data_IF_909388945320
#
_entry.id   IF_909388945320
#
_cell.length_a   1.000
_cell.length_b   1.000
_cell.length_c   1.000
_cell.angle_alpha   90.00
_cell.angle_beta   90.00
_cell.angle_gamma   90.00
#
_symmetry.space_group_name_H-M   'P 1'
#
loop_
_entity.id
_entity.type
_entity.pdbx_description
1 polymer ?
#
# COMPACT_ATOMS: atom_id res chain seq x y z
N UNK A 1 19.53 4.66 5.72
CA UNK A 1 18.28 3.62 5.63
C UNK A 1 18.77 4.10 7.41
N UNK A 2 19.42 4.37 8.10
CA UNK A 2 19.16 3.85 9.51
C UNK A 2 18.01 5.50 10.03
N UNK A 3 18.07 6.23 9.17
CA UNK A 3 17.00 7.27 9.78
C UNK A 3 15.57 6.86 9.15
N UNK A 4 15.50 5.94 7.87
CA UNK A 4 14.00 5.79 7.34
C UNK A 4 13.36 4.65 8.22
N UNK A 5 14.58 3.71 8.99
CA UNK A 5 13.97 2.24 8.92
C UNK A 5 13.52 2.40 10.34
N UNK A 6 12.92 3.06 10.85
CA UNK A 6 12.15 3.71 12.01
C UNK A 6 10.77 4.11 11.69
N UNK A 7 10.62 4.51 10.34
CA UNK A 7 9.26 4.77 10.15
C UNK A 7 8.46 3.13 8.97
N UNK A 8 9.30 2.56 8.92
CA UNK A 8 9.08 0.70 8.27
C UNK A 8 9.20 -0.09 8.92
N UNK A 9 9.66 -0.05 10.26
CA UNK A 9 9.96 -1.08 10.89
C UNK A 9 8.29 -1.33 12.35
N UNK A 10 7.77 -2.21 11.86
CA UNK A 10 6.67 -2.18 12.94
C UNK A 10 5.69 -1.36 12.27
N UNK A 11 5.47 -1.42 11.17
CA UNK A 11 4.23 -0.04 10.93
C UNK A 11 3.52 -1.09 9.64
N UNK A 12 2.63 -0.56 9.36
CA UNK A 12 1.36 -0.43 8.15
C UNK A 12 1.82 0.34 7.34
N UNK A 13 2.21 -0.05 6.07
CA UNK A 13 2.16 0.90 4.90
C UNK A 13 1.55 0.67 4.06
N UNK A 14 0.41 2.13 3.18
CA UNK A 14 -0.53 2.19 2.45
C UNK A 14 0.38 2.59 0.92
N UNK A 15 0.36 2.11 0.05
CA UNK A 15 0.66 2.56 -1.35
C UNK A 15 -0.21 1.91 -2.71
N UNK A 16 -0.11 2.72 -3.61
CA UNK A 16 -1.19 2.56 -5.11
C UNK A 16 -0.17 1.44 -5.52
N UNK A 17 -0.56 0.18 -6.16
CA UNK A 17 0.46 -0.79 -6.57
C UNK A 17 1.29 -1.34 -5.76
N UNK A 18 1.56 -1.43 -4.51
CA UNK A 18 2.47 -1.48 -3.27
C UNK A 18 3.55 -2.40 -4.00
N UNK A 19 2.95 -3.59 -4.45
CA UNK A 19 3.82 -4.54 -4.57
C UNK A 19 4.93 -4.23 -5.48
N UNK A 20 5.19 -3.08 -6.43
CA UNK A 20 5.97 -2.22 -7.00
C UNK A 20 6.98 -1.81 -6.16
N UNK A 21 6.82 -0.87 -5.14
CA UNK A 21 7.40 -0.15 -3.74
C UNK A 21 7.89 -1.15 -2.79
N UNK A 22 7.43 -2.30 -2.32
CA UNK A 22 7.67 -3.30 -1.85
C UNK A 22 9.13 -3.78 -2.74
N UNK A 23 9.38 -3.96 -3.84
CA UNK A 23 10.24 -5.14 -4.52
C UNK A 23 11.07 -3.80 -4.81
N UNK A 24 10.89 -2.59 -4.80
CA UNK A 24 12.11 -1.85 -4.76
C UNK A 24 12.94 -1.07 -3.23
N UNK A 25 12.08 -1.22 -2.44
CA UNK A 25 12.52 -1.65 -1.59
C UNK A 25 13.88 -2.43 -0.84
N UNK A 26 12.49 -3.64 -1.05
CA UNK A 26 13.81 -5.10 -0.64
C UNK A 26 14.74 -5.41 -1.63
N UNK A 27 14.96 -5.36 -2.99
CA UNK A 27 16.18 -4.88 -3.83
C UNK A 27 17.06 -4.08 -3.43
N UNK A 28 16.39 -3.34 -3.43
CA UNK A 28 17.32 -1.71 -2.67
C UNK A 28 18.38 -2.35 -1.30
N UNK A 29 17.19 -2.95 -0.24
CA UNK A 29 18.03 -2.98 0.77
C UNK A 29 19.41 -4.62 0.31
N UNK A 30 18.67 -5.43 -0.44
CA UNK A 30 19.63 -6.83 -0.56
C UNK A 30 20.91 -6.20 -1.60
N UNK A 31 21.13 -4.87 -1.98
CA UNK A 31 22.33 -4.38 -3.10
C UNK A 31 23.04 -3.91 -2.34
N UNK A 32 22.69 -3.22 -1.60
CA UNK A 32 23.64 -2.57 -0.08
C UNK A 32 23.97 -3.61 1.26
N UNK A 33 23.33 -5.13 1.20
CA UNK A 33 23.61 -6.00 2.38
C UNK A 33 22.49 -5.17 3.53
N UNK A 34 21.72 -4.45 3.70
CA UNK A 34 20.65 -3.67 4.73
C UNK A 34 19.92 -4.97 5.23
N UNK A 35 19.74 -4.57 6.10
CA UNK A 35 18.81 -5.52 7.10
C UNK A 35 17.03 -4.82 6.92
N UNK A 36 16.31 -5.68 6.41
CA UNK A 36 14.65 -5.82 6.05
C UNK A 36 14.07 -4.99 7.44
N UNK A 37 12.96 -4.14 7.24
CA UNK A 37 12.45 -3.71 8.37
C UNK A 37 11.51 -4.97 8.45
N UNK A 38 10.65 -5.37 9.67
CA UNK A 38 9.17 -5.71 9.87
C UNK A 38 8.29 -4.63 9.22
N UNK A 39 7.01 -5.31 7.85
CA UNK A 39 6.13 -4.33 7.71
C UNK A 39 5.23 -5.55 7.22
N UNK A 40 3.80 -4.93 7.37
CA UNK A 40 2.44 -4.63 6.94
C UNK A 40 2.03 -4.14 5.65
N UNK A 41 1.54 -4.45 4.84
CA UNK A 41 1.02 -3.50 3.84
C UNK A 41 -0.06 -3.74 3.14
N UNK A 42 -0.73 -2.60 2.45
CA UNK A 42 -1.74 -2.63 1.83
C UNK A 42 -1.69 -1.83 0.77
N UNK A 43 -2.42 -2.75 -0.41
CA UNK A 43 -2.50 -1.95 -2.05
C UNK A 43 -3.88 -1.29 -2.36
N UNK A 44 -3.86 -0.16 -2.56
CA UNK A 44 -4.96 0.82 -2.91
C UNK A 44 -5.50 0.78 -4.10
N UNK A 45 -4.37 0.23 -4.68
CA UNK A 45 -4.70 -0.21 -6.46
C UNK A 45 -5.43 -1.52 -6.65
N UNK A 46 -5.52 -2.63 -5.76
CA UNK A 46 -6.05 -3.67 -5.54
C UNK A 46 -7.59 -4.03 -4.88
N UNK A 47 -7.53 -2.43 -4.07
CA UNK A 47 -8.44 -2.85 -3.14
C UNK A 47 -9.90 -1.94 -4.32
N UNK A 48 -9.60 -1.06 -4.68
CA UNK A 48 -10.12 -0.27 -6.05
C UNK A 48 -10.48 -0.66 -6.83
N UNK A 49 -9.62 -1.50 -7.43
CA UNK A 49 -10.36 -2.93 -8.27
C UNK A 49 -11.59 -3.47 -8.29
N UNK A 50 -11.17 -3.91 -6.70
CA UNK A 50 -12.70 -4.40 -6.19
C UNK A 50 -13.93 -3.77 -6.04
N UNK A 51 -13.73 -2.77 -5.41
CA UNK A 51 -14.81 -2.03 -4.79
C UNK A 51 -15.25 -0.63 -5.47
N UNK A 52 -14.93 -0.34 -6.92
CA UNK A 52 -15.50 0.70 -7.59
C UNK A 52 -15.20 0.16 -8.72
N UNK A 53 -16.54 0.24 -9.36
CA UNK A 53 -16.82 0.24 -10.59
C UNK A 53 -16.37 1.52 -11.42
N UNK A 54 -14.96 1.37 -11.73
CA UNK A 54 -14.26 2.22 -12.83
C UNK A 54 -13.57 1.23 -13.94
N UNK A 55 -13.55 2.19 -14.95
CA UNK A 55 -13.15 1.71 -16.52
C UNK A 55 -11.78 0.92 -15.72
N UNK A 56 -10.51 1.93 -15.29
CA UNK A 56 -9.30 1.92 -14.82
C UNK A 56 -9.49 2.23 -13.53
N UNK A 57 -8.21 1.62 -12.77
CA UNK A 57 -7.66 1.92 -11.39
C UNK A 57 -6.59 2.51 -11.18
N UNK A 58 -6.51 3.45 -12.53
CA UNK A 58 -4.98 4.07 -11.81
C UNK A 58 -4.74 5.07 -10.63
N UNK A 59 -4.07 5.16 -10.09
CA UNK A 59 -3.62 6.61 -9.49
C UNK A 59 -4.47 7.54 -9.52
N UNK A 60 -4.03 8.51 -10.55
CA UNK A 60 -5.44 9.16 -11.31
C UNK A 60 -6.65 9.05 -11.02
N UNK A 61 -6.91 8.27 -11.84
CA UNK A 61 -8.50 7.82 -12.06
C UNK A 61 -9.49 7.84 -10.86
N UNK A 62 -8.70 7.04 -9.91
CA UNK A 62 -9.06 6.85 -8.20
C UNK A 62 -9.06 8.35 -7.58
N UNK A 63 -8.04 9.04 -7.75
CA UNK A 63 -8.01 10.15 -7.04
C UNK A 63 -9.11 11.26 -8.01
N UNK A 64 -9.52 10.96 -9.20
CA UNK A 64 -10.42 11.88 -9.78
C UNK A 64 -11.67 11.14 -9.64
N UNK A 65 -11.34 10.27 -8.97
CA UNK A 65 -13.32 9.64 -8.50
C UNK A 65 -13.70 10.31 -7.53
N UNK A 66 -12.85 10.23 -6.27
CA UNK A 66 -12.90 10.60 -4.89
C UNK A 66 -13.10 12.12 -4.84
N UNK A 67 -12.41 13.43 -6.37
CA UNK A 67 -12.23 14.60 -6.01
C UNK A 67 -10.64 14.82 -4.77
N UNK A 68 -9.63 13.83 -5.17
CA UNK A 68 -8.67 13.99 -4.48
C UNK A 68 -7.59 14.23 -5.51
N UNK A 69 -6.79 15.95 -4.63
CA UNK A 69 -5.96 16.58 -5.61
C UNK A 69 -4.74 15.40 -5.78
N UNK A 70 -3.77 15.43 -7.00
CA UNK A 70 -2.86 14.76 -7.47
C UNK A 70 -2.01 15.68 -7.99
N UNK A 71 -0.76 15.90 -7.59
CA UNK A 71 -0.02 16.35 -8.37
C UNK A 71 0.60 15.20 -8.36
N UNK A 72 0.33 14.76 -9.70
CA UNK A 72 1.49 13.47 -10.65
C UNK A 72 2.66 13.41 -10.92
N UNK A 73 3.34 12.34 -10.66
CA UNK A 73 4.75 11.96 -10.86
C UNK A 73 5.47 13.03 -9.38
N UNK A 74 4.76 13.66 -8.69
CA UNK A 74 5.26 13.79 -7.19
C UNK A 74 5.01 12.58 -6.02
N UNK A 75 6.09 11.79 -5.69
CA UNK A 75 6.31 10.94 -4.69
C UNK A 75 5.50 11.39 -2.98
N UNK A 76 5.50 12.47 -2.80
CA UNK A 76 4.85 12.71 -1.45
C UNK A 76 3.08 13.01 -2.16
N UNK A 77 3.20 13.65 -2.88
CA UNK A 77 1.74 13.77 -3.15
C UNK A 77 0.97 12.10 -3.70
N UNK A 78 1.90 11.16 -4.18
CA UNK A 78 1.24 10.50 -4.69
C UNK A 78 0.98 9.06 -3.47
N UNK A 79 1.83 9.53 -2.49
CA UNK A 79 1.60 8.95 -0.77
C UNK A 79 0.33 9.26 -0.70
N UNK A 80 0.32 10.46 -0.63
CA UNK A 80 -0.50 11.47 0.76
C UNK A 80 -2.00 10.86 -0.49
N UNK A 81 -2.16 10.59 -1.63
CA UNK A 81 -3.31 10.44 -2.60
C UNK A 81 -3.78 8.74 -1.56
N UNK A 82 -2.52 8.00 -1.78
CA UNK A 82 -2.77 6.65 -1.46
C UNK A 82 -3.10 6.19 -0.49
N UNK A 83 -3.07 7.36 0.92
CA UNK A 83 -3.28 7.21 2.01
C UNK A 83 -5.35 7.48 1.89
N UNK A 84 -5.16 8.64 1.92
CA UNK A 84 -6.79 9.51 0.83
C UNK A 84 -7.51 8.57 0.36
N UNK A 85 -7.20 7.57 -0.70
CA UNK A 85 -7.99 6.50 -1.21
C UNK A 85 -8.42 5.71 -0.43
N UNK A 86 -7.48 5.10 0.83
CA UNK A 86 -8.13 3.94 1.50
C UNK A 86 -8.61 4.50 2.42
N UNK A 87 -8.67 5.78 3.16
CA UNK A 87 -9.26 6.00 3.86
C UNK A 87 -10.96 6.38 3.34
N UNK A 88 -11.12 6.74 1.81
CA UNK A 88 -12.08 6.67 1.37
C UNK A 88 -13.06 5.16 0.82
N UNK A 89 -12.63 4.78 0.83
CA UNK A 89 -12.85 3.16 0.76
C UNK A 89 -13.28 2.25 1.87
N UNK A 90 -12.14 3.01 3.48
CA UNK A 90 -13.23 2.67 4.55
C UNK A 90 -14.39 3.48 4.66
N UNK A 91 -14.79 4.49 4.50
CA UNK A 91 -16.14 5.16 4.74
C UNK A 91 -16.92 4.63 3.63
N UNK A 92 -16.87 4.16 2.45
CA UNK A 92 -17.51 3.63 1.36
C UNK A 92 -18.07 2.33 2.18
N UNK A 93 -17.33 1.70 2.76
CA UNK A 93 -17.09 0.00 3.05
C UNK A 93 -17.71 -0.20 4.40
N UNK A 94 -18.02 1.11 5.13
CA UNK A 94 -18.19 1.21 7.01
C UNK A 94 -17.47 0.52 7.62
N UNK A 95 -15.95 -0.02 7.15
CA UNK A 95 -15.24 -0.52 8.15
C UNK A 95 -14.02 0.44 8.80
N UNK A 96 -13.56 -0.04 9.97
CA UNK A 96 -12.90 1.24 10.72
C UNK A 96 -11.54 0.76 11.10
N UNK A 97 -10.57 -0.26 10.23
CA UNK A 97 -9.59 -0.51 9.71
C UNK A 97 -9.44 -1.09 8.59
N UNK A 98 -7.64 -1.45 8.04
CA UNK A 98 -7.07 -1.55 6.75
C UNK A 98 -7.29 -3.11 6.59
N UNK A 99 -7.18 -3.25 7.86
CA UNK A 99 -7.09 -4.82 8.01
C UNK A 99 -8.64 -5.36 8.02
N UNK A 100 -9.46 -4.66 8.82
CA UNK A 100 -11.11 -4.95 8.12
C UNK A 100 -11.34 -4.72 6.63
N UNK A 101 -10.90 -3.67 5.42
CA UNK A 101 -10.90 -3.25 4.56
C UNK A 101 -10.47 -4.74 3.82
N UNK A 102 -9.30 -4.61 4.15
CA UNK A 102 -8.55 -5.95 3.58
C UNK A 102 -9.56 -7.27 3.82
N UNK A 103 -9.86 -7.59 4.55
CA UNK A 103 -11.08 -8.61 4.71
C UNK A 103 -11.97 -8.77 4.43
N UNK A 104 -12.82 -7.83 4.06
CA UNK A 104 -14.05 -7.50 3.79
C UNK A 104 -14.19 -7.61 2.21
N UNK A 105 -12.55 -7.34 1.56
CA UNK A 105 -13.11 -7.66 0.07
C UNK A 105 -11.94 -8.74 -0.25
N UNK A 106 -12.16 -9.92 0.76
CA UNK A 106 -11.45 -10.88 0.46
C UNK A 106 -9.89 -11.01 0.07
N UNK A 107 -9.14 -9.97 0.57
CA UNK A 107 -7.68 -10.24 0.21
C UNK A 107 -6.75 -10.59 2.06
N UNK A 108 -5.75 -11.10 1.43
CA UNK A 108 -4.73 -11.40 2.22
C UNK A 108 -3.45 -9.93 2.50
N UNK A 109 -3.25 -9.66 3.75
CA UNK A 109 -2.25 -8.08 4.15
C UNK A 109 -0.87 -8.57 3.61
N UNK A 110 -0.36 -7.93 3.41
CA UNK A 110 1.08 -8.12 2.41
C UNK A 110 2.08 -7.78 3.65
N UNK A 111 3.01 -8.55 3.76
CA UNK A 111 4.17 -8.49 4.54
C UNK A 111 5.35 -8.62 4.37
N UNK A 112 6.52 -7.89 4.62
CA UNK A 112 7.94 -8.05 4.44
C UNK A 112 8.72 -8.90 6.23
N UNK A 113 9.27 -9.79 6.04
CA UNK A 113 9.60 -10.17 7.43
C UNK A 113 11.08 -9.99 7.57
N UNK A 114 11.46 -9.38 8.41
CA UNK A 114 13.03 -9.02 8.54
C UNK A 114 14.10 -10.30 9.35
N UNK A 115 13.90 -10.88 9.83
CA UNK A 115 14.38 -12.34 10.74
C UNK A 115 14.44 -13.25 9.42
N UNK A 116 13.11 -13.79 8.63
CA UNK A 116 13.18 -14.90 7.53
C UNK A 116 13.61 -14.14 5.94
N UNK A 117 13.72 -12.85 5.98
CA UNK A 117 13.88 -12.31 5.16
C UNK A 117 13.12 -12.43 3.87
N UNK A 118 11.77 -12.49 4.48
CA UNK A 118 10.56 -13.52 3.07
C UNK A 118 10.12 -11.89 2.87
N UNK A 119 8.87 -12.39 1.45
CA UNK A 119 8.21 -11.22 1.20
C UNK A 119 6.90 -12.08 1.55
N UNK A 120 5.77 -11.71 1.79
CA UNK A 120 4.43 -12.01 1.52
C UNK A 120 3.38 -11.40 0.59
N UNK A 121 2.86 -11.43 -0.94
CA UNK A 121 1.99 -10.23 -1.87
C UNK A 121 0.78 -10.16 -0.91
N UNK A 122 0.04 -8.64 -1.11
CA UNK A 122 -1.12 -8.29 -1.02
C UNK A 122 -1.79 -9.32 -1.86
N UNK A 123 -2.68 -10.18 -1.93
CA UNK A 123 -3.17 -11.34 -2.82
C UNK A 123 -4.71 -11.17 -2.64
N UNK A 124 -5.45 -11.91 -3.50
CA UNK A 124 -6.52 -12.39 -2.99
C UNK A 124 -6.37 -13.88 -2.33
N UNK A 125 -7.51 -14.32 -1.21
CA UNK A 125 -7.85 -15.17 -0.53
C UNK A 125 -8.36 -16.63 -1.45
#
# INVERSE_FOLDING_TARGET
WKDLKPFFHNQTIIAHNAAFDCSVLRFTLDNYNLSYPDLSYHCTYRLSQESLPLPGHKLNEVSRHFNIKLNHHNAESDAIASALIAIKLCEKLKVNSLDELSKSLGFKVGKIISETKSYRPFSKK
#
